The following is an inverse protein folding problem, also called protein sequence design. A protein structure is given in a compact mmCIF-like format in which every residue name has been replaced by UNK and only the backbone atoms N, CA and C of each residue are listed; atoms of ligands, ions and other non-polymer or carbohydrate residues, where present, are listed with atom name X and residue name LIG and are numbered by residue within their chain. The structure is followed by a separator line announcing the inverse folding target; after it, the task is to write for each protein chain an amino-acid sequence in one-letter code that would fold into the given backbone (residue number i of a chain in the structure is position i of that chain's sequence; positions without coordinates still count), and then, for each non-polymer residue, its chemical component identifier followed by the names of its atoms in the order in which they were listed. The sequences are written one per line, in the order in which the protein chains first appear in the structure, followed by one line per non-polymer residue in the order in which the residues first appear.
data_IF_881607242808
#
_entry.id   IF_881607242808
#
_cell.length_a   1.000
_cell.length_b   1.000
_cell.length_c   1.000
_cell.angle_alpha   90.00
_cell.angle_beta   90.00
_cell.angle_gamma   90.00
#
_symmetry.space_group_name_H-M   'P 1'
#
loop_
_entity.id
_entity.type
_entity.pdbx_description
1 polymer ?
#
# COMPACT_ATOMS: atom_id res chain seq x y z
N UNK A 1 3.86 -30.68 16.85
CA UNK A 1 4.14 -30.29 15.60
C UNK A 1 5.66 -29.46 15.51
N UNK A 2 6.23 -29.89 14.11
CA UNK A 2 6.99 -28.97 14.41
C UNK A 2 6.91 -27.15 14.10
N UNK A 3 7.55 -26.33 14.24
CA UNK A 3 6.61 -24.88 13.65
C UNK A 3 7.42 -24.51 12.32
N UNK A 4 6.49 -23.22 12.65
CA UNK A 4 6.75 -23.11 10.95
C UNK A 4 7.91 -22.59 10.35
N UNK A 5 8.32 -22.81 8.82
CA UNK A 5 9.78 -22.87 8.69
C UNK A 5 10.46 -21.29 8.99
N UNK A 6 11.49 -21.10 8.89
CA UNK A 6 12.27 -19.53 9.16
C UNK A 6 11.75 -18.39 8.30
N UNK A 7 11.68 -17.16 8.33
CA UNK A 7 11.07 -16.19 7.37
C UNK A 7 12.20 -16.17 6.37
N UNK A 8 12.11 -15.67 4.92
CA UNK A 8 13.28 -15.50 3.84
C UNK A 8 13.22 -14.13 3.77
N UNK A 9 14.55 -13.17 4.31
CA UNK A 9 15.09 -12.42 4.26
C UNK A 9 16.01 -11.69 3.04
N UNK A 10 15.79 -10.85 2.33
CA UNK A 10 16.76 -9.53 2.02
C UNK A 10 16.85 -8.56 2.51
N UNK A 11 18.33 -8.06 2.46
CA UNK A 11 19.21 -6.60 3.02
C UNK A 11 19.69 -6.09 1.46
N UNK A 12 18.88 -5.03 1.06
CA UNK A 12 19.83 -4.28 0.03
C UNK A 12 19.74 -2.89 0.71
N UNK A 13 21.12 -2.81 -0.09
CA UNK A 13 21.58 -1.37 -0.14
C UNK A 13 20.88 -0.52 -1.21
N UNK A 14 20.77 0.50 -0.97
CA UNK A 14 19.42 1.49 -1.66
C UNK A 14 19.61 2.97 -1.13
N UNK A 15 19.60 3.64 -2.84
CA UNK A 15 19.51 5.44 -2.20
C UNK A 15 18.35 5.86 -1.52
N UNK A 16 18.52 6.69 -0.62
CA UNK A 16 17.73 7.41 0.14
C UNK A 16 16.17 7.51 -0.02
N UNK A 17 16.23 8.07 -1.37
CA UNK A 17 14.99 8.23 -2.50
C UNK A 17 15.19 7.13 -3.57
N UNK A 18 13.98 6.68 -3.97
CA UNK A 18 13.87 5.00 -4.79
C UNK A 18 12.45 5.00 -5.12
N UNK A 19 12.27 4.02 -5.74
CA UNK A 19 11.01 3.36 -6.01
C UNK A 19 11.18 1.71 -5.23
N UNK A 20 9.78 1.41 -4.81
CA UNK A 20 9.49 0.36 -4.49
C UNK A 20 8.62 0.10 -5.02
N UNK A 21 8.34 -1.07 -6.13
CA UNK A 21 7.34 -2.24 -7.14
C UNK A 21 7.39 -3.82 -6.58
N UNK A 22 6.23 -3.32 -6.14
CA UNK A 22 5.70 -4.73 -5.81
C UNK A 22 4.64 -5.21 -6.47
N UNK A 23 4.45 -6.53 -6.86
CA UNK A 23 3.36 -7.35 -7.90
C UNK A 23 3.18 -8.82 -7.49
N UNK A 24 2.63 -9.09 -6.48
CA UNK A 24 2.48 -10.46 -5.37
C UNK A 24 1.01 -10.80 -5.62
N UNK A 25 0.75 -11.91 -5.65
CA UNK A 25 -1.00 -12.30 -4.99
C UNK A 25 -1.02 -12.08 -3.90
N UNK A 26 -0.49 -11.97 -2.79
CA UNK A 26 -1.04 -12.46 -1.50
C UNK A 26 -0.42 -11.15 -0.44
N UNK A 27 -0.33 -11.30 0.50
CA UNK A 27 -0.19 -10.10 1.74
C UNK A 27 0.82 -9.33 1.92
N UNK A 28 0.44 -8.14 1.67
CA UNK A 28 1.68 -6.95 1.65
C UNK A 28 2.09 -6.23 3.16
N UNK A 29 2.88 -5.91 3.83
CA UNK A 29 3.21 -5.06 4.53
C UNK A 29 4.40 -3.93 4.19
N UNK A 30 4.12 -2.54 4.91
CA UNK A 30 5.14 -1.93 4.02
C UNK A 30 5.64 -0.39 5.35
N UNK A 31 6.11 -0.48 5.78
CA UNK A 31 6.64 0.37 6.92
C UNK A 31 8.17 0.97 6.94
N UNK A 32 8.36 2.38 7.05
CA UNK A 32 9.84 2.97 7.50
C UNK A 32 10.03 1.74 8.07
N UNK A 33 11.71 1.71 7.56
CA UNK A 33 12.92 1.78 8.85
C UNK A 33 12.46 2.75 10.32
N UNK A 34 12.94 2.41 11.04
CA UNK A 34 13.56 3.43 12.55
C UNK A 34 14.69 4.47 12.22
N UNK A 35 14.29 5.30 11.57
CA UNK A 35 15.60 6.30 11.52
C UNK A 35 15.99 6.37 12.22
N UNK A 36 16.20 6.46 13.74
CA UNK A 36 17.32 5.79 14.86
C UNK A 36 18.20 5.23 14.88
N UNK A 37 17.87 4.16 13.76
CA UNK A 37 18.34 2.50 13.79
C UNK A 37 19.10 2.36 12.43
N UNK A 38 18.79 3.38 11.21
CA UNK A 38 18.96 3.56 9.98
C UNK A 38 19.53 5.04 9.83
N UNK A 39 20.11 5.72 10.38
CA UNK A 39 19.95 7.26 9.88
C UNK A 39 20.34 7.22 8.97
N UNK A 40 21.22 6.46 7.95
CA UNK A 40 21.46 6.68 6.41
C UNK A 40 20.28 6.35 5.39
N UNK A 41 19.09 5.93 5.95
CA UNK A 41 18.02 5.91 4.92
C UNK A 41 18.31 5.12 3.64
N UNK A 42 19.40 4.14 3.95
CA UNK A 42 20.02 3.65 2.55
C UNK A 42 19.57 1.86 2.59
N UNK A 43 18.76 1.61 3.26
CA UNK A 43 18.69 0.33 3.58
C UNK A 43 17.15 0.20 3.22
N UNK A 44 16.93 -1.25 2.40
CA UNK A 44 16.11 -1.65 1.96
C UNK A 44 15.55 -3.18 2.40
N UNK A 45 14.52 -3.90 3.46
CA UNK A 45 14.94 -5.10 4.55
C UNK A 45 13.16 -5.53 3.46
N UNK A 46 13.64 -6.95 2.81
CA UNK A 46 12.54 -7.66 3.39
C UNK A 46 12.17 -8.95 3.27
N UNK A 47 11.03 -9.49 3.93
CA UNK A 47 10.81 -10.58 4.63
C UNK A 47 9.92 -11.23 4.03
N UNK A 48 9.74 -12.35 3.90
CA UNK A 48 9.01 -13.45 3.43
C UNK A 48 8.61 -13.78 4.27
N UNK A 49 7.17 -14.42 4.39
CA UNK A 49 7.10 -15.85 4.79
C UNK A 49 5.72 -16.28 4.78
N UNK A 50 5.58 -17.52 5.54
CA UNK A 50 4.62 -18.92 4.83
C UNK A 50 4.61 -19.45 3.41
N UNK A 51 4.59 -20.63 3.54
CA UNK A 51 4.90 -21.35 2.05
C UNK A 51 5.08 -22.52 2.64
N UNK A 52 4.46 -23.79 1.51
CA UNK A 52 4.86 -25.14 1.82
C UNK A 52 6.83 -25.43 1.56
N UNK A 53 6.70 -26.39 2.55
CA UNK A 53 8.45 -26.61 2.11
C UNK A 53 8.58 -27.44 1.06
N UNK A 54 9.30 -27.56 -0.01
CA UNK A 54 9.24 -28.16 -1.50
C UNK A 54 9.27 -27.86 -2.46
N UNK A 55 8.68 -26.67 -3.01
CA UNK A 55 8.82 -25.78 -4.23
C UNK A 55 9.83 -25.78 -4.59
N UNK A 56 10.60 -26.05 -5.95
CA UNK A 56 11.72 -25.93 -6.52
C UNK A 56 12.18 -24.94 -6.99
N UNK A 57 11.18 -24.51 -7.19
CA UNK A 57 11.29 -22.26 -7.64
C UNK A 57 10.89 -21.46 -6.31
N UNK A 58 11.71 -20.47 -6.51
CA UNK A 58 11.12 -19.53 -5.48
C UNK A 58 10.26 -18.37 -6.01
N UNK A 59 8.80 -18.84 -5.68
CA UNK A 59 7.74 -18.07 -6.22
C UNK A 59 7.64 -16.44 -5.74
N UNK A 60 8.78 -16.25 -5.02
CA UNK A 60 9.00 -14.24 -4.65
C UNK A 60 10.63 -14.14 -5.17
N UNK A 61 10.64 -13.43 -5.87
CA UNK A 61 12.06 -12.79 -6.57
C UNK A 61 11.94 -10.80 -5.98
N UNK A 62 13.06 -11.05 -5.88
CA UNK A 62 13.63 -9.31 -5.44
C UNK A 62 14.70 -9.00 -5.99
N UNK A 63 14.45 -7.85 -6.77
CA UNK A 63 15.48 -7.45 -7.80
C UNK A 63 15.47 -6.05 -7.74
N UNK A 64 16.60 -5.65 -7.48
CA UNK A 64 17.32 -4.13 -7.34
C UNK A 64 17.92 -3.53 -8.90
N UNK A 65 17.21 -2.66 -9.29
CA UNK A 65 18.12 -1.61 -10.26
C UNK A 65 18.41 -0.47 -9.91
N UNK A 66 19.85 -0.45 -9.70
CA UNK A 66 20.75 0.79 -9.67
C UNK A 66 20.29 1.93 -10.06
N UNK A 67 19.85 1.68 -11.29
CA UNK A 67 20.71 2.67 -12.35
C UNK A 67 18.83 3.05 -12.35
N UNK A 68 17.86 2.89 -12.23
CA UNK A 68 16.73 3.67 -12.10
C UNK A 68 16.47 3.65 -10.63
N UNK A 69 16.96 3.47 -9.46
CA UNK A 69 16.95 3.22 -7.88
C UNK A 69 15.38 2.65 -8.48
N UNK A 70 15.10 1.72 -8.36
CA UNK A 70 14.22 0.87 -8.18
C UNK A 70 14.24 -0.68 -7.47
N UNK A 71 13.46 -0.79 -6.63
CA UNK A 71 13.21 -2.07 -6.30
C UNK A 71 12.03 -3.12 -6.32
N UNK A 72 12.11 -4.32 -7.33
CA UNK A 72 11.14 -4.66 -7.76
C UNK A 72 10.91 -6.04 -6.60
N UNK A 73 9.91 -6.11 -6.56
CA UNK A 73 9.51 -7.51 -5.86
C UNK A 73 7.86 -8.16 -6.25
N UNK A 74 8.75 -9.40 -7.10
CA UNK A 74 7.09 -10.00 -8.04
C UNK A 74 7.05 -11.27 -7.53
N UNK A 75 6.03 -11.60 -7.22
CA UNK A 75 5.70 -13.24 -6.80
C UNK A 75 4.31 -13.80 -8.23
N UNK A 76 4.46 -15.22 -8.67
CA UNK A 76 3.92 -15.78 -8.99
C UNK A 76 3.17 -16.85 -8.64
N UNK A 77 2.18 -17.10 -8.47
CA UNK A 77 1.52 -18.45 -7.95
C UNK A 77 1.89 -18.85 -6.47
N UNK A 78 1.85 -17.91 -5.40
CA UNK A 78 1.97 -18.14 -4.32
C UNK A 78 0.56 -18.55 -3.56
N UNK A 79 1.06 -19.34 -1.94
CA UNK A 79 -0.34 -19.54 -1.55
C UNK A 79 -0.92 -18.55 -0.56
N UNK A 80 -1.97 -18.43 -0.14
CA UNK A 80 -2.10 -17.58 0.19
C UNK A 80 -1.97 -17.25 1.54
N UNK A 81 -1.62 -17.79 2.23
CA UNK A 81 -0.61 -18.08 4.04
C UNK A 81 0.84 -17.22 3.68
N UNK A 82 1.07 -16.96 2.34
CA UNK A 82 2.12 -16.52 2.52
C UNK A 82 2.04 -14.60 2.51
N UNK A 83 3.23 -13.88 3.16
CA UNK A 83 3.06 -12.65 3.74
C UNK A 83 4.43 -12.05 3.43
N UNK A 84 4.58 -11.27 2.78
CA UNK A 84 6.00 -9.79 2.34
C UNK A 84 5.59 -8.92 3.37
N UNK A 85 6.73 -9.10 4.16
CA UNK A 85 6.88 -7.28 5.16
C UNK A 85 7.88 -6.97 4.18
N UNK A 86 7.98 -5.57 4.11
CA UNK A 86 8.96 -4.71 3.26
C UNK A 86 9.14 -3.36 4.51
N UNK A 87 10.73 -3.17 4.65
CA UNK A 87 10.99 -1.70 5.48
C UNK A 87 11.58 -1.32 4.83
N UNK A 88 11.12 -0.20 3.96
CA UNK A 88 12.00 0.37 3.28
C UNK A 88 12.62 1.83 4.21
N UNK A 89 13.41 2.71 3.21
CA UNK A 89 13.34 4.23 3.39
C UNK A 89 12.06 4.92 3.46
N UNK A 90 12.35 6.22 4.42
CA UNK A 90 10.38 6.82 4.55
C UNK A 90 10.28 7.05 3.60
N UNK A 91 11.28 8.01 2.62
CA UNK A 91 11.04 8.86 1.37
C UNK A 91 11.24 7.72 -0.30
N UNK A 92 10.86 6.85 0.07
CA UNK A 92 10.34 5.69 -0.77
C UNK A 92 8.78 6.15 -1.78
N UNK A 93 8.66 6.28 -3.04
CA UNK A 93 7.55 6.06 -3.70
C UNK A 93 7.22 4.39 -4.11
N UNK A 94 5.81 4.62 -3.90
CA UNK A 94 4.96 3.13 -3.75
C UNK A 94 4.07 2.89 -4.88
N UNK A 95 4.83 1.80 -5.60
CA UNK A 95 4.08 1.73 -6.79
C UNK A 95 3.72 -0.39 -6.53
N UNK A 96 2.51 -0.07 -5.84
CA UNK A 96 1.79 -1.82 -5.12
C UNK A 96 1.21 -2.44 -6.18
N UNK A 97 0.88 -3.29 -6.26
CA UNK A 97 -0.27 -4.18 -7.05
C UNK A 97 -0.08 -5.74 -6.42
N UNK A 98 -1.69 -5.92 -6.29
CA UNK A 98 -1.64 -7.20 -5.51
C UNK A 98 -2.93 -7.88 -6.07
N UNK A 99 -3.12 -8.81 -6.48
CA UNK A 99 -4.32 -9.98 -6.89
C UNK A 99 -5.03 -10.68 -5.94
N UNK A 100 -6.04 -11.17 -6.34
CA UNK A 100 -6.58 -12.10 -5.77
C UNK A 100 -7.45 -11.49 -4.41
N UNK A 101 -7.18 -12.19 -3.23
CA UNK A 101 -7.88 -11.64 -2.03
C UNK A 101 -6.51 -10.72 -1.52
N UNK A 102 -5.29 -10.38 -1.82
CA UNK A 102 -3.94 -10.47 -1.55
C UNK A 102 -4.13 -8.80 -0.75
N UNK A 103 -3.94 -8.62 0.63
CA UNK A 103 -4.32 -7.49 1.44
C UNK A 103 -2.75 -6.28 1.54
N UNK A 104 -3.03 -5.37 1.42
CA UNK A 104 -1.81 -4.13 1.71
C UNK A 104 -2.27 -3.70 2.74
N UNK A 105 -0.50 -3.11 3.73
CA UNK A 105 -1.40 -2.53 4.54
C UNK A 105 0.33 -1.33 4.74
N UNK A 106 0.26 0.00 4.28
CA UNK A 106 1.50 0.96 4.52
C UNK A 106 1.15 1.21 5.82
N UNK A 107 2.21 2.02 6.44
CA UNK A 107 1.72 2.75 7.71
C UNK A 107 3.26 3.80 7.73
N UNK A 108 2.93 5.09 8.22
CA UNK A 108 3.86 6.36 8.74
C UNK A 108 4.82 6.57 7.65
N UNK A 109 4.76 6.08 6.51
CA UNK A 109 5.40 6.74 4.66
C UNK A 109 5.46 8.19 4.51
N UNK A 110 6.79 8.60 3.64
CA UNK A 110 6.53 10.42 3.67
C UNK A 110 7.32 9.96 2.47
N UNK A 111 6.43 10.25 1.10
CA UNK A 111 6.94 9.84 -0.08
C UNK A 111 6.30 10.68 -1.06
N UNK A 112 6.44 11.38 -2.58
CA UNK A 112 6.16 11.85 -3.69
C UNK A 112 4.95 11.20 -4.26
N UNK A 113 4.56 10.12 -4.60
CA UNK A 113 4.42 9.07 -5.11
C UNK A 113 3.54 7.91 -4.23
N UNK A 114 2.58 7.69 -3.82
CA UNK A 114 1.59 6.63 -3.64
C UNK A 114 0.91 5.90 -4.28
N UNK A 115 0.81 4.63 -4.98
CA UNK A 115 -0.13 3.84 -6.03
C UNK A 115 -0.28 2.53 -5.37
N UNK A 116 -1.47 2.25 -5.61
CA UNK A 116 -2.08 1.39 -4.65
C UNK A 116 -3.09 0.70 -5.54
N UNK A 117 -2.58 -0.69 -6.02
CA UNK A 117 -4.21 -1.55 -6.91
C UNK A 117 -4.27 -2.89 -6.28
N UNK A 118 -5.20 -2.71 -5.81
CA UNK A 118 -6.14 -4.22 -5.51
C UNK A 118 -6.57 -4.72 -5.87
N UNK A 119 -7.42 -5.87 -6.32
CA UNK A 119 -8.47 -6.40 -6.43
C UNK A 119 -9.34 -6.71 -5.17
N UNK A 120 -9.55 -8.07 -4.65
CA UNK A 120 -11.16 -7.97 -3.19
C UNK A 120 -10.43 -8.25 -2.27
N UNK A 121 -8.94 -7.69 -2.06
CA UNK A 121 -8.24 -7.58 -0.94
C UNK A 121 -8.53 -6.22 -0.32
N UNK A 122 -8.08 -5.91 0.92
CA UNK A 122 -8.24 -4.44 2.06
C UNK A 122 -7.15 -3.77 1.93
N UNK A 123 -7.08 -2.79 1.22
CA UNK A 123 -5.79 -1.93 1.68
C UNK A 123 -5.89 -0.87 2.75
N UNK A 124 -4.63 -0.67 3.83
CA UNK A 124 -5.01 -0.45 5.26
C UNK A 124 -3.53 0.87 4.83
N UNK A 125 -4.04 2.14 4.79
CA UNK A 125 -3.15 2.92 5.22
C UNK A 125 -3.29 3.64 6.11
N UNK A 126 -2.06 3.77 7.15
CA UNK A 126 -2.22 4.64 8.03
C UNK A 126 -1.41 5.66 8.13
N UNK A 127 -1.29 7.34 8.25
CA UNK A 127 -0.62 8.14 8.20
C UNK A 127 0.31 8.68 7.17
N UNK A 128 -0.22 8.46 6.28
CA UNK A 128 0.57 8.45 5.38
C UNK A 128 0.29 10.07 4.36
N UNK A 129 1.75 10.68 4.67
CA UNK A 129 2.16 11.75 3.64
C UNK A 129 2.99 11.39 2.09
N UNK A 130 1.48 11.92 1.55
CA UNK A 130 2.45 12.21 0.00
C UNK A 130 1.90 13.24 -0.59
N UNK A 131 3.19 13.78 -2.01
CA UNK A 131 2.29 14.37 -2.87
C UNK A 131 1.18 14.29 -3.30
N UNK A 132 1.32 12.92 -3.95
CA UNK A 132 -0.16 12.21 -4.85
C UNK A 132 0.08 10.57 -3.81
N UNK A 133 -1.37 10.69 -3.97
CA UNK A 133 -1.64 9.28 -2.98
C UNK A 133 -2.95 8.96 -4.37
N UNK A 134 -2.09 7.28 -5.11
CA UNK A 134 -3.47 6.91 -6.22
C UNK A 134 -3.79 5.57 -5.76
N UNK A 135 -5.07 5.31 -5.63
CA UNK A 135 -5.76 4.17 -4.95
C UNK A 135 -6.62 3.71 -5.89
N UNK A 136 -6.72 2.12 -6.45
CA UNK A 136 -7.42 1.40 -7.49
C UNK A 136 -7.97 -0.10 -6.63
N UNK A 137 -9.44 0.19 -6.35
CA UNK A 137 -9.52 -1.56 -5.70
C UNK A 137 -10.74 -1.73 -6.63
N UNK A 138 -10.78 -3.30 -7.50
CA UNK A 138 -12.29 -3.57 -7.91
C UNK A 138 -12.50 -4.98 -6.62
N UNK A 139 -13.64 -4.59 -6.31
CA UNK A 139 -13.96 -5.41 -5.15
C UNK A 139 -13.67 -5.41 -3.82
N UNK A 140 -12.49 -4.20 -3.18
CA UNK A 140 -11.90 -4.86 -2.56
C UNK A 140 -11.86 -3.23 -1.06
N UNK A 141 -11.26 -3.25 -0.31
CA UNK A 141 -11.72 -2.30 0.70
C UNK A 141 -10.32 -1.24 0.88
N UNK A 142 -10.66 0.10 0.99
CA UNK A 142 -9.84 0.99 1.36
C UNK A 142 -10.10 1.43 2.84
N UNK A 143 -9.25 1.18 3.33
CA UNK A 143 -9.15 2.05 5.29
C UNK A 143 -7.98 2.46 5.37
N UNK A 144 -8.11 4.16 5.71
CA UNK A 144 -7.51 5.04 5.87
C UNK A 144 -7.75 5.19 7.14
N UNK A 145 -6.34 4.80 7.97
CA UNK A 145 -6.76 5.51 9.75
C UNK A 145 -5.25 6.62 9.99
N UNK A 146 -5.78 7.27 10.75
CA UNK A 146 -5.02 8.39 11.13
C UNK A 146 -5.19 9.39 9.73
N UNK A 147 -4.33 10.27 9.45
CA UNK A 147 -4.40 11.36 8.23
C UNK A 147 -3.99 10.81 7.05
N UNK A 148 -4.63 11.02 5.95
CA UNK A 148 -4.14 10.88 4.70
C UNK A 148 -3.42 12.19 3.88
N UNK A 149 -2.51 12.77 4.22
CA UNK A 149 -1.89 13.50 3.44
C UNK A 149 -1.51 13.80 2.34
N UNK A 150 -2.46 14.78 1.54
CA UNK A 150 -1.81 14.35 -0.07
C UNK A 150 -3.01 14.62 -0.99
N UNK A 151 -2.63 15.15 -2.51
CA UNK A 151 -3.50 15.33 -3.18
C UNK A 151 -3.84 13.11 -3.87
N UNK A 152 -5.22 13.09 -3.36
CA UNK A 152 -5.76 12.24 -3.39
C UNK A 152 -6.81 11.59 -4.35
N UNK A 153 -6.65 10.18 -4.94
CA UNK A 153 -7.25 10.23 -5.96
C UNK A 153 -7.56 8.69 -5.66
N UNK A 154 -8.55 8.37 -5.57
CA UNK A 154 -9.76 6.49 -5.15
C UNK A 154 -10.36 6.18 -5.66
N UNK A 155 -10.70 5.24 -6.83
CA UNK A 155 -11.27 4.48 -7.38
C UNK A 155 -11.49 3.01 -7.33
N UNK A 156 -13.14 2.68 -6.50
CA UNK A 156 -13.56 1.60 -6.02
C UNK A 156 -13.94 1.00 -6.95
N UNK A 157 -14.57 0.46 -7.83
CA UNK A 157 -15.24 -0.30 -8.30
C UNK A 157 -15.98 -1.74 -7.81
N UNK A 158 -16.94 -2.29 -9.01
CA UNK A 158 -17.96 -3.32 -8.08
C UNK A 158 -18.36 -2.60 -6.91
N UNK A 159 -18.58 -3.64 -5.82
CA UNK A 159 -18.75 -3.52 -4.36
C UNK A 159 -17.98 -2.69 -3.51
N UNK A 160 -16.99 -2.81 -3.96
CA UNK A 160 -15.53 -2.24 -2.94
C UNK A 160 -15.96 -0.85 -2.38
N UNK A 161 -15.03 -0.56 -1.18
CA UNK A 161 -15.58 0.35 -0.20
C UNK A 161 -14.66 1.57 0.00
N UNK A 162 -14.94 2.52 0.58
CA UNK A 162 -13.64 3.11 1.27
C UNK A 162 -14.44 4.00 2.44
N UNK A 163 -12.79 3.77 3.14
CA UNK A 163 -13.20 3.98 4.57
C UNK A 163 -12.03 5.19 5.71
N UNK A 164 -12.34 6.38 5.34
CA UNK A 164 -11.05 7.19 5.69
C UNK A 164 -11.31 7.96 6.50
N UNK A 165 -10.40 7.90 7.86
CA UNK A 165 -10.85 8.97 9.31
C UNK A 165 -10.76 10.36 8.79
N UNK A 166 -9.08 10.63 8.40
CA UNK A 166 -8.76 11.98 7.60
C UNK A 166 -8.35 12.06 6.62
N UNK A 167 -8.40 13.06 5.49
CA UNK A 167 -8.05 13.19 4.49
C UNK A 167 -7.95 14.99 4.65
N UNK A 168 -6.61 15.32 3.63
CA UNK A 168 -5.75 16.78 3.96
C UNK A 168 -5.16 16.39 2.55
N UNK A 169 -5.66 17.72 1.39
CA UNK A 169 -5.01 17.86 0.59
C UNK A 169 -5.45 18.93 -0.16
N UNK A 170 -4.67 19.44 -1.25
CA UNK A 170 -5.00 20.16 -2.20
C UNK A 170 -6.28 19.83 -3.19
N UNK A 171 -6.43 18.65 -3.62
CA UNK A 171 -7.35 18.43 -4.43
C UNK A 171 -7.77 16.62 -3.87
N UNK A 172 -8.82 16.53 -3.97
CA UNK A 172 -9.61 14.72 -3.67
C UNK A 172 -10.47 14.60 -4.33
N UNK A 173 -10.20 13.32 -5.07
CA UNK A 173 -11.44 13.15 -5.73
C UNK A 173 -11.77 11.22 -5.33
N UNK A 174 -12.98 10.86 -5.16
CA UNK A 174 -13.70 9.48 -4.47
C UNK A 174 -14.35 9.30 -5.94
N UNK A 175 -14.12 8.09 -6.09
CA UNK A 175 -15.44 7.30 -6.65
C UNK A 175 -16.10 6.16 -6.12
N UNK A 176 -16.76 5.93 -6.02
CA UNK A 176 -17.52 4.26 -5.78
C UNK A 176 -17.84 3.56 -7.00
N UNK A 177 -18.30 2.63 -7.60
CA UNK A 177 -19.82 2.18 -7.87
C UNK A 177 -21.22 1.70 -7.09
N UNK A 178 -20.79 0.83 -6.39
CA UNK A 178 -21.97 -0.05 -5.03
C UNK A 178 -21.66 0.40 -3.68
N UNK A 179 -20.49 0.53 -3.75
CA UNK A 179 -19.95 0.61 -2.00
C UNK A 179 -20.11 1.77 -1.76
N UNK A 180 -19.83 1.39 -0.38
CA UNK A 180 -19.97 2.82 0.77
C UNK A 180 -18.94 3.46 0.55
N UNK A 181 -18.92 4.95 0.48
CA UNK A 181 -18.12 6.13 0.59
C UNK A 181 -17.92 6.67 2.21
N UNK A 182 -17.10 6.47 2.92
CA UNK A 182 -17.35 7.11 4.35
C UNK A 182 -15.70 7.97 4.46
N UNK A 183 -16.04 8.82 4.85
CA UNK A 183 -14.99 10.11 5.63
C UNK A 183 -15.43 10.80 6.88
N UNK A 184 -14.49 10.88 7.94
CA UNK A 184 -14.93 11.61 8.76
C UNK A 184 -14.14 12.77 9.08
N UNK A 185 -13.19 13.38 8.28
CA UNK A 185 -12.69 14.73 8.11
C UNK A 185 -11.99 14.95 6.87
N UNK A 186 -12.76 15.82 5.91
CA UNK A 186 -12.24 16.04 4.90
C UNK A 186 -11.46 17.50 4.71
N UNK A 187 -9.82 17.86 4.63
CA UNK A 187 -9.62 19.31 4.56
C UNK A 187 -9.33 19.47 3.26
N UNK A 188 -9.92 20.01 2.27
CA UNK A 188 -9.17 20.22 0.53
C UNK A 188 -9.85 21.33 0.22
N UNK A 189 -9.05 21.98 -0.79
CA UNK A 189 -8.81 23.27 -1.61
C UNK A 189 -10.02 23.08 -2.84
N UNK A 190 -10.49 21.35 -3.25
CA UNK A 190 -11.22 21.02 -3.93
C UNK A 190 -11.39 19.63 -3.74
N UNK A 191 -12.87 18.80 -3.74
CA UNK A 191 -13.33 17.89 -3.42
C UNK A 191 -14.28 17.48 -4.69
N UNK A 192 -14.22 16.38 -4.97
CA UNK A 192 -15.17 15.80 -5.71
C UNK A 192 -15.32 14.01 -5.07
N UNK A 193 -16.68 13.84 -4.34
CA UNK A 193 -17.03 12.84 -4.30
C UNK A 193 -17.86 12.10 -4.87
N UNK A 194 -17.79 11.07 -5.31
CA UNK A 194 -19.10 9.89 -5.89
C UNK A 194 -19.85 8.95 -5.62
N UNK A 195 -20.87 8.17 -5.88
CA UNK A 195 -21.02 7.14 -5.83
C UNK A 195 -22.30 6.86 -6.89
N UNK A 196 -22.22 5.87 -7.50
CA UNK A 196 -23.18 5.18 -8.42
C UNK A 196 -24.60 4.75 -7.93
N UNK A 197 -24.52 3.74 -7.06
CA UNK A 197 -25.43 3.49 -6.29
C UNK A 197 -24.92 3.11 -4.86
N UNK A 198 -24.11 3.22 -4.23
CA UNK A 198 -23.61 3.51 -2.81
C UNK A 198 -23.56 4.11 -1.86
N UNK A 199 -24.04 4.69 -0.59
CA UNK A 199 -24.15 5.15 0.12
C UNK A 199 -22.18 6.26 0.17
N UNK A 200 -22.79 7.46 0.71
CA UNK A 200 -21.33 8.23 0.81
C UNK A 200 -21.71 9.06 2.25
N UNK A 201 -21.32 9.00 3.22
CA UNK A 201 -21.51 9.37 4.35
C UNK A 201 -20.07 10.42 4.46
N UNK A 202 -20.08 11.88 4.88
CA UNK A 202 -19.44 13.05 5.02
C UNK A 202 -19.45 13.18 6.49
N UNK A 203 -18.33 13.22 7.59
CA UNK A 203 -18.49 14.14 8.56
C UNK A 203 -18.37 15.64 8.56
N UNK A 204 -17.05 15.99 8.76
CA UNK A 204 -17.20 17.60 8.91
C UNK A 204 -16.11 17.96 7.56
N UNK A 205 -16.37 18.77 6.93
CA UNK A 205 -16.27 18.88 5.59
C UNK A 205 -15.42 20.48 5.65
N UNK A 206 -14.50 20.68 5.61
CA UNK A 206 -13.27 22.06 5.76
C UNK A 206 -12.98 22.51 4.04
N UNK A 207 -12.82 24.13 3.84
CA UNK A 207 -12.17 24.28 2.45
C UNK A 207 -11.46 25.69 2.49
#
# INVERSE_FOLDING_TARGET
GPGPPPPREWALSVSPRGRLRVRVPCQVSIRPLDPQRCPGADRLLVAVSGGSPGRERDPVRVEHDEALGQVAIVADGVDSKTAVDIRTPVKFDLDIKTSGTGCVKIQKIECDNCKIETEKGTSVLQSIKSHKIDIRTNGGKVIGLGTLYGNTDICATEKGSVNIEKLQGTTINISTEDGLLKTKYLYAESASLSSESGDIMLGSVHG
#
